data_IF_421359827523
#
_entry.id   IF_421359827523
#
_cell.length_a   1.000
_cell.length_b   1.000
_cell.length_c   1.000
_cell.angle_alpha   90.00
_cell.angle_beta   90.00
_cell.angle_gamma   90.00
#
_symmetry.space_group_name_H-M   'P 1'
#
loop_
_entity.id
_entity.type
_entity.pdbx_description
1 polymer ?
#
# COMPACT_ATOMS: atom_id res chain seq x y z
N UNK A 1 -7.06 13.45 -11.99
CA UNK A 1 -8.26 13.10 -11.98
C UNK A 1 -9.49 13.74 -10.90
N UNK A 2 -10.47 14.11 -11.67
CA UNK A 2 -11.58 15.32 -10.60
C UNK A 2 -13.16 14.98 -10.29
N UNK A 3 -13.36 14.26 -9.24
CA UNK A 3 -15.11 14.38 -9.38
C UNK A 3 -15.92 15.09 -9.44
N UNK A 4 -16.61 15.99 -10.51
CA UNK A 4 -17.08 17.05 -10.51
C UNK A 4 -16.04 18.18 -9.93
N UNK A 5 -14.87 18.31 -9.60
CA UNK A 5 -13.98 18.89 -9.00
C UNK A 5 -13.21 18.89 -7.65
N UNK A 6 -13.86 17.72 -6.91
CA UNK A 6 -13.05 17.23 -6.39
C UNK A 6 -12.19 15.90 -6.29
N UNK A 7 -10.83 16.21 -6.20
CA UNK A 7 -9.64 15.32 -5.69
C UNK A 7 -10.17 14.58 -4.92
N UNK A 8 -9.88 13.02 -4.79
CA UNK A 8 -9.61 11.92 -3.78
C UNK A 8 -8.86 12.24 -3.08
N UNK A 9 -9.46 12.22 -1.61
CA UNK A 9 -8.52 12.11 -0.51
C UNK A 9 -8.66 10.19 0.56
N UNK A 10 -7.72 10.17 1.74
CA UNK A 10 -8.26 9.15 1.91
C UNK A 10 -8.94 8.83 2.51
N UNK A 11 -10.14 8.12 3.03
CA UNK A 11 -10.95 7.73 3.87
C UNK A 11 -12.30 8.13 2.74
N UNK A 12 -12.46 8.93 0.97
CA UNK A 12 -13.39 8.90 0.46
C UNK A 12 -14.26 7.47 -0.09
N UNK A 13 -15.38 7.49 -0.07
CA UNK A 13 -16.20 6.59 -0.78
C UNK A 13 -16.60 6.87 -1.68
N UNK A 14 -16.06 6.04 -2.83
CA UNK A 14 -16.11 6.48 -4.61
C UNK A 14 -17.00 5.22 -5.01
N UNK A 15 -17.91 5.32 -5.39
CA UNK A 15 -18.55 4.37 -6.18
C UNK A 15 -18.44 4.37 -7.97
N UNK A 16 -17.73 3.48 -8.33
CA UNK A 16 -17.12 3.07 -9.50
C UNK A 16 -17.71 2.41 -10.34
N UNK A 17 -18.25 2.41 -11.41
CA UNK A 17 -18.86 0.92 -12.21
C UNK A 17 -17.52 0.08 -12.66
N UNK A 18 -17.46 -1.19 -11.64
CA UNK A 18 -16.69 -1.89 -11.76
C UNK A 18 -17.16 -2.83 -12.57
N UNK A 19 -16.52 -3.99 -13.54
CA UNK A 19 -16.59 -5.48 -13.76
C UNK A 19 -15.95 -6.17 -12.72
N UNK A 20 -16.95 -7.49 -12.50
CA UNK A 20 -16.72 -8.38 -11.89
C UNK A 20 -15.17 -8.57 -12.05
N UNK A 21 -14.60 -8.56 -12.83
CA UNK A 21 -13.35 -9.24 -13.62
C UNK A 21 -12.80 -8.32 -13.78
N UNK A 22 -10.90 -8.56 -13.98
CA UNK A 22 -10.43 -7.58 -14.77
C UNK A 22 -9.13 -8.14 -15.50
N UNK A 23 -8.41 -8.12 -16.29
CA UNK A 23 -6.96 -8.53 -16.29
C UNK A 23 -6.21 -9.42 -15.37
N UNK A 24 -5.71 -10.61 -15.92
CA UNK A 24 -5.03 -11.36 -14.67
C UNK A 24 -3.46 -10.99 -15.16
N UNK A 25 -2.68 -10.52 -14.70
CA UNK A 25 -1.47 -10.39 -15.02
C UNK A 25 -0.73 -11.51 -14.01
N UNK A 26 -1.42 -12.66 -13.45
CA UNK A 26 -0.74 -13.75 -13.35
C UNK A 26 -0.01 -13.31 -11.58
N UNK A 27 -0.12 -12.02 -11.06
CA UNK A 27 0.30 -12.09 -9.75
C UNK A 27 -0.41 -11.24 -9.13
N UNK A 28 -1.63 -10.98 -9.23
CA UNK A 28 -2.68 -10.04 -8.46
C UNK A 28 -4.29 -10.63 -8.48
N UNK A 29 -4.57 -11.01 -7.71
CA UNK A 29 -6.11 -10.91 -7.61
C UNK A 29 -7.34 -10.67 -7.85
N UNK A 30 -6.69 -8.91 -7.03
CA UNK A 30 -7.73 -7.62 -7.01
C UNK A 30 -8.45 -7.01 -8.25
N UNK A 31 -7.42 -7.02 -9.32
CA UNK A 31 -7.80 -6.69 -10.63
C UNK A 31 -9.44 -6.40 -11.24
N UNK A 32 -10.12 -5.50 -11.22
CA UNK A 32 -11.50 -5.40 -12.08
C UNK A 32 -10.89 -3.98 -12.82
N UNK A 33 -11.83 -4.54 -14.17
CA UNK A 33 -12.03 -3.25 -14.60
C UNK A 33 -12.84 -2.78 -15.01
N UNK A 34 -12.63 -1.40 -14.63
CA UNK A 34 -13.41 0.14 -14.85
C UNK A 34 -14.02 -0.13 -16.29
N UNK A 35 -15.37 0.12 -16.27
CA UNK A 35 -16.40 0.31 -16.67
C UNK A 35 -17.11 1.85 -17.06
N UNK A 36 -17.15 2.08 -18.42
CA UNK A 36 -17.99 3.03 -18.73
C UNK A 36 -18.95 3.88 -18.22
N UNK A 37 -19.02 5.07 -17.31
CA UNK A 37 -20.19 5.33 -16.49
C UNK A 37 -19.08 6.68 -15.68
N UNK A 38 -20.51 6.66 -14.96
CA UNK A 38 -19.84 7.76 -13.82
C UNK A 38 -19.00 7.88 -12.75
N UNK A 39 -18.35 8.34 -12.17
CA UNK A 39 -17.57 7.91 -10.60
C UNK A 39 -18.24 9.06 -9.66
N UNK A 40 -18.77 9.08 -8.36
CA UNK A 40 -19.43 9.68 -7.26
C UNK A 40 -19.03 9.27 -6.31
N UNK A 41 -18.29 10.52 -5.55
CA UNK A 41 -18.68 10.62 -4.24
C UNK A 41 -19.83 10.36 -3.07
N UNK A 42 -19.71 9.22 -2.92
CA UNK A 42 -20.63 8.18 -1.79
C UNK A 42 -20.67 8.87 -0.68
N UNK A 43 -19.68 9.34 0.24
CA UNK A 43 -19.18 9.55 1.42
C UNK A 43 -18.04 9.58 1.79
N UNK A 44 -18.01 9.97 2.93
CA UNK A 44 -16.71 10.11 3.55
C UNK A 44 -16.58 8.85 4.68
N UNK A 45 -15.53 8.15 4.84
CA UNK A 45 -15.71 6.99 6.19
C UNK A 45 -14.96 7.62 7.59
N UNK A 46 -15.08 6.87 8.68
CA UNK A 46 -14.18 7.63 9.20
C UNK A 46 -13.09 6.67 9.73
N UNK A 47 -12.04 6.77 10.21
CA UNK A 47 -10.64 5.42 10.67
C UNK A 47 -11.44 4.70 11.17
N UNK A 48 -12.27 4.87 12.36
CA UNK A 48 -13.31 3.69 12.89
C UNK A 48 -14.08 2.74 11.74
N UNK A 49 -14.36 3.22 11.18
CA UNK A 49 -15.49 2.50 10.14
C UNK A 49 -14.75 1.54 9.44
N UNK A 50 -13.74 1.69 8.93
CA UNK A 50 -12.84 1.05 8.37
C UNK A 50 -11.71 0.14 9.18
N UNK A 51 -11.52 -0.05 10.13
CA UNK A 51 -11.03 -0.32 11.20
C UNK A 51 -11.66 -2.06 11.06
N UNK A 52 -12.70 -2.18 10.70
CA UNK A 52 -13.43 -3.95 10.59
C UNK A 52 -12.67 -4.55 9.44
N UNK A 53 -12.31 -3.58 8.13
CA UNK A 53 -11.22 -4.07 7.48
C UNK A 53 -10.02 -4.61 7.43
N UNK A 54 -9.45 -3.69 8.37
CA UNK A 54 -7.81 -3.86 8.74
C UNK A 54 -7.67 -5.34 9.30
N UNK A 55 -6.62 -5.73 8.64
CA UNK A 55 -5.90 -7.33 9.05
C UNK A 55 -5.06 -7.02 10.47
N UNK A 56 -4.80 -8.28 10.77
CA UNK A 56 -3.49 -8.26 12.14
C UNK A 56 -2.93 -9.44 11.11
N UNK A 57 -2.30 -9.35 10.20
CA UNK A 57 -1.58 -10.58 9.47
C UNK A 57 -0.45 -10.63 10.90
N UNK A 58 0.15 -12.50 10.79
CA UNK A 58 0.90 -12.95 10.96
C UNK A 58 2.07 -12.07 9.87
N UNK A 59 2.02 -12.50 8.74
CA UNK A 59 2.93 -12.07 7.93
C UNK A 59 2.52 -10.74 6.52
N UNK A 60 2.89 -9.77 6.79
CA UNK A 60 2.15 -8.73 5.54
C UNK A 60 2.79 -9.31 4.13
N UNK A 61 1.72 -9.24 3.95
CA UNK A 61 1.93 -10.09 1.56
C UNK A 61 2.72 -11.17 1.73
N UNK A 62 2.72 -12.07 1.88
CA UNK A 62 3.07 -13.36 1.64
C UNK A 62 4.61 -13.66 2.08
N UNK A 63 5.40 -12.76 2.58
CA UNK A 63 6.37 -13.57 3.26
C UNK A 63 7.24 -12.07 4.28
N UNK A 64 8.57 -12.39 4.35
CA UNK A 64 9.31 -11.19 5.99
C UNK A 64 10.29 -10.48 4.91
N UNK A 65 10.42 -10.51 3.73
CA UNK A 65 11.26 -10.07 2.43
C UNK A 65 10.26 -8.50 2.06
N UNK A 66 11.25 -7.39 2.12
CA UNK A 66 10.61 -6.27 1.18
C UNK A 66 9.98 -6.26 0.22
N UNK A 67 10.05 -7.28 -0.94
CA UNK A 67 9.80 -7.80 -2.01
C UNK A 67 8.63 -9.64 -2.14
N UNK A 68 8.13 -9.56 -3.02
CA UNK A 68 7.99 -11.06 -3.38
C UNK A 68 8.23 -11.19 -4.95
N UNK A 69 9.01 -12.07 -5.49
CA UNK A 69 9.22 -12.37 -6.37
C UNK A 69 7.95 -12.76 -7.63
N UNK A 70 7.68 -12.53 -8.67
CA UNK A 70 6.80 -13.10 -9.82
C UNK A 70 6.83 -14.46 -9.57
N UNK A 71 7.66 -15.12 -9.13
CA UNK A 71 7.67 -16.56 -9.59
C UNK A 71 6.89 -17.02 -8.21
N UNK A 72 6.96 -16.15 -6.91
CA UNK A 72 6.65 -16.75 -5.47
C UNK A 72 5.00 -16.57 -5.79
N UNK A 73 4.90 -15.21 -6.42
CA UNK A 73 3.20 -14.99 -6.64
C UNK A 73 2.57 -15.81 -7.38
N UNK A 74 3.03 -16.63 -8.42
CA UNK A 74 2.44 -16.99 -9.81
C UNK A 74 1.90 -18.84 -8.92
N UNK A 75 3.57 -19.39 -7.96
CA UNK A 75 3.08 -20.50 -7.20
C UNK A 75 2.06 -20.49 -6.24
N UNK A 76 1.50 -19.30 -6.09
CA UNK A 76 0.13 -19.16 -5.44
C UNK A 76 -1.51 -18.60 -6.38
N UNK A 77 -2.02 -19.91 -5.43
CA UNK A 77 -3.70 -19.54 -6.31
C UNK A 77 -3.92 -18.65 -6.23
N UNK A 78 -4.37 -18.43 -7.09
CA UNK A 78 -5.43 -17.00 -8.14
C UNK A 78 -5.61 -16.41 -6.49
N UNK A 79 -6.94 -16.71 -5.59
CA UNK A 79 -7.49 -15.82 -4.75
C UNK A 79 -6.86 -15.80 -3.49
N UNK A 80 -5.17 -15.85 -3.56
CA UNK A 80 -4.12 -15.93 -2.46
C UNK A 80 -3.02 -15.00 -2.80
N UNK A 81 -3.13 -14.74 -4.17
CA UNK A 81 -2.10 -13.90 -4.62
C UNK A 81 -2.64 -12.25 -4.82
N UNK A 82 -2.88 -11.86 -2.96
CA UNK A 82 -3.51 -10.53 -2.36
C UNK A 82 -1.59 -9.62 -3.07
N UNK A 83 -2.50 -8.87 -3.28
CA UNK A 83 -1.26 -7.59 -4.15
C UNK A 83 -1.55 -6.21 -3.09
N UNK A 84 -3.12 -5.91 -2.02
CA UNK A 84 -3.73 -4.89 -1.63
C UNK A 84 -3.60 -5.39 -0.04
N UNK A 85 -3.36 -4.92 1.12
CA UNK A 85 -3.99 -5.09 2.14
C UNK A 85 -4.01 -3.58 3.43
N UNK A 86 -5.32 -3.73 3.82
CA UNK A 86 -5.20 -2.72 4.66
C UNK A 86 -4.90 -3.29 6.50
N UNK A 87 -3.76 -3.22 6.93
CA UNK A 87 -3.05 -3.82 7.84
C UNK A 87 -3.43 -2.61 9.40
N UNK A 88 -3.66 -3.48 10.59
CA UNK A 88 -3.62 -2.42 11.75
C UNK A 88 -2.23 -2.76 12.45
N UNK A 89 -1.39 -1.60 12.37
CA UNK A 89 0.03 -1.09 13.54
C UNK A 89 -0.25 -0.48 14.46
N UNK A 90 0.08 -0.97 15.37
CA UNK A 90 0.44 -0.05 16.92
C UNK A 90 1.65 0.34 17.57
N UNK A 91 2.73 -0.24 16.56
CA UNK A 91 4.35 0.46 16.93
C UNK A 91 4.89 1.13 15.20
N UNK A 92 4.23 1.64 14.65
CA UNK A 92 4.33 2.11 13.75
C UNK A 92 5.82 3.18 13.60
N UNK A 93 6.81 3.02 13.21
CA UNK A 93 7.97 4.77 13.37
C UNK A 93 8.29 4.88 11.31
N UNK A 94 8.94 5.75 11.52
CA UNK A 94 9.25 6.50 10.16
C UNK A 94 10.87 6.71 10.26
N UNK A 95 11.39 6.24 9.38
CA UNK A 95 12.90 7.09 8.99
C UNK A 95 12.96 7.55 7.78
N UNK A 96 13.59 8.58 7.74
CA UNK A 96 14.49 9.58 6.82
C UNK A 96 15.30 8.69 6.09
N UNK A 97 15.79 8.05 4.97
CA UNK A 97 16.29 7.29 4.42
C UNK A 97 17.08 8.40 3.39
N UNK A 98 17.33 9.89 3.43
CA UNK A 98 18.36 10.58 2.34
C UNK A 98 19.90 9.80 2.86
N UNK A 99 20.38 9.09 2.22
CA UNK A 99 21.86 8.78 1.73
C UNK A 99 22.31 10.36 0.88
N UNK A 100 23.35 10.52 2.04
CA UNK A 100 24.30 11.86 1.95
C UNK A 100 24.64 12.07 0.70
N UNK A 101 23.83 11.37 -0.93
CA UNK A 101 24.12 11.83 -2.12
C UNK A 101 22.98 12.11 -2.74
N UNK A 102 21.48 12.17 -2.57
CA UNK A 102 20.43 12.98 -2.66
C UNK A 102 19.68 13.92 -2.08
N UNK A 103 19.38 14.84 -2.73
CA UNK A 103 18.72 15.87 -1.96
C UNK A 103 16.80 15.63 -1.46
N UNK A 104 16.66 14.92 -2.26
CA UNK A 104 15.33 14.17 -2.51
C UNK A 104 15.22 13.64 -0.95
N UNK A 105 13.98 13.61 -0.37
CA UNK A 105 13.52 12.99 0.99
C UNK A 105 13.39 11.62 0.45
N UNK A 106 13.42 10.36 1.12
CA UNK A 106 13.06 9.31 0.64
C UNK A 106 12.59 8.19 2.43
N UNK A 107 11.65 8.41 2.66
CA UNK A 107 10.64 8.06 3.51
C UNK A 107 10.56 6.96 3.47
N UNK A 108 10.92 5.79 4.78
CA UNK A 108 10.67 4.56 5.15
C UNK A 108 9.75 4.40 5.81
N UNK A 109 8.48 3.74 6.11
CA UNK A 109 8.20 2.93 7.38
C UNK A 109 8.40 1.58 7.69
N UNK A 110 8.58 1.48 9.30
CA UNK A 110 8.95 0.42 10.08
C UNK A 110 8.48 0.07 10.63
N UNK A 111 7.78 -1.24 10.89
CA UNK A 111 7.21 -1.79 11.23
C UNK A 111 7.02 -3.40 11.42
N UNK A 112 6.68 -4.21 12.07
CA UNK A 112 6.60 -5.36 12.29
C UNK A 112 5.77 -6.66 11.33
N UNK A 113 6.59 -7.56 10.90
CA UNK A 113 6.09 -8.98 9.93
C UNK A 113 6.65 -10.49 9.99
N UNK A 114 5.93 -11.04 10.17
CA UNK A 114 6.04 -12.68 10.89
C UNK A 114 7.33 -12.42 12.10
N UNK A 115 7.41 -11.26 13.09
CA UNK A 115 7.76 -10.65 14.16
C UNK A 115 9.09 -10.46 14.23
N UNK A 116 9.35 -9.94 12.76
CA UNK A 116 10.68 -9.17 12.40
C UNK A 116 10.53 -8.04 12.15
N UNK A 117 11.18 -6.90 12.55
CA UNK A 117 11.23 -5.36 11.72
C UNK A 117 11.61 -5.69 10.20
N UNK A 118 10.44 -4.88 9.00
CA UNK A 118 10.45 -4.45 7.82
C UNK A 118 10.89 -2.83 8.02
N UNK A 119 11.18 -2.71 6.57
CA UNK A 119 11.17 -1.54 6.43
C UNK A 119 10.65 -1.62 4.65
N UNK A 120 9.80 -0.71 5.01
CA UNK A 120 9.05 -0.47 3.51
C UNK A 120 9.15 1.21 3.13
N UNK A 121 8.64 1.49 1.92
CA UNK A 121 8.98 2.38 1.47
C UNK A 121 7.74 3.36 1.59
N UNK A 122 7.21 4.94 2.15
CA UNK A 122 6.11 5.41 1.92
C UNK A 122 6.41 6.09 0.47
N UNK A 123 4.90 5.37 -0.27
CA UNK A 123 4.08 6.09 -1.32
C UNK A 123 3.05 6.93 -1.26
N UNK A 124 2.83 7.02 -0.16
CA UNK A 124 1.11 8.08 -0.20
C UNK A 124 2.17 9.64 0.26
N UNK A 125 1.31 10.72 -0.91
CA UNK A 125 1.86 11.52 -1.47
C UNK A 125 1.44 12.69 -0.31
N UNK A 126 0.34 12.22 1.02
CA UNK A 126 -0.21 13.82 1.35
C UNK A 126 0.47 13.12 2.38
N UNK A 127 0.68 11.98 3.15
CA UNK A 127 1.76 11.96 4.25
C UNK A 127 2.75 12.24 4.11
N UNK A 128 3.76 11.73 2.69
CA UNK A 128 4.98 12.17 2.52
C UNK A 128 5.34 13.19 2.58
N UNK A 129 4.51 14.58 2.23
CA UNK A 129 4.42 15.61 2.60
C UNK A 129 4.44 16.50 4.33
N UNK A 130 3.63 15.63 4.41
CA UNK A 130 3.47 15.76 6.39
C UNK A 130 4.73 15.48 6.82
N UNK A 131 5.49 14.84 6.50
CA UNK A 131 6.62 13.85 7.31
C UNK A 131 7.95 15.08 6.72
N UNK A 132 7.69 15.64 5.63
CA UNK A 132 8.72 16.52 4.97
C UNK A 132 8.71 17.73 5.80
N UNK A 133 7.20 18.32 6.37
CA UNK A 133 7.07 19.28 6.77
C UNK A 133 7.55 19.31 8.38
N UNK A 134 8.27 18.10 9.10
CA UNK A 134 8.47 17.65 10.39
C UNK A 134 7.20 17.22 11.14
N UNK A 135 6.14 16.79 10.33
CA UNK A 135 5.49 15.75 11.17
C UNK A 135 5.82 14.63 11.82
N UNK A 136 5.84 14.47 12.85
CA UNK A 136 6.16 13.16 14.18
C UNK A 136 4.32 12.26 14.31
N UNK A 137 4.38 10.84 13.09
CA UNK A 137 2.89 10.31 13.38
C UNK A 137 2.65 9.45 14.50
N UNK A 138 1.96 9.35 14.56
CA UNK A 138 0.95 8.26 15.58
C UNK A 138 1.63 7.31 15.26
N UNK A 139 2.39 6.57 16.56
CA UNK A 139 2.52 4.75 16.43
C UNK A 139 1.61 3.86 16.11
N UNK A 140 0.31 4.09 16.66
CA UNK A 140 -1.42 3.42 16.39
C UNK A 140 -1.68 4.20 14.88
N UNK A 141 -1.74 3.16 13.56
CA UNK A 141 -1.51 3.22 12.46
C UNK A 141 -2.72 2.35 11.76
N UNK A 142 -3.70 2.86 10.97
CA UNK A 142 -4.28 1.98 9.54
C UNK A 142 -2.97 1.69 8.54
N UNK A 143 -2.62 0.87 7.93
CA UNK A 143 -1.84 1.41 6.72
C UNK A 143 -2.14 0.39 5.71
N UNK A 144 -2.46 1.23 4.45
CA UNK A 144 -2.77 0.41 2.90
C UNK A 144 -1.15 -0.17 2.79
N UNK A 145 -0.93 -1.36 2.59
CA UNK A 145 0.20 -1.67 2.32
C UNK A 145 -0.35 -2.41 0.65
N UNK A 146 0.75 -2.22 -0.18
CA UNK A 146 0.71 -2.77 -1.61
C UNK A 146 1.85 -2.99 -2.18
N UNK A 147 1.99 -3.55 -3.45
CA UNK A 147 2.89 -4.08 -4.48
C UNK A 147 2.88 -3.43 -5.57
N UNK A 148 4.27 -3.40 -5.96
CA UNK A 148 4.47 -2.28 -7.22
C UNK A 148 4.51 -3.67 -8.04
N UNK A 149 3.78 -3.05 -9.25
CA UNK A 149 4.13 -4.13 -10.64
C UNK A 149 5.99 -5.12 -10.23
N UNK A 150 5.86 -6.12 -11.08
CA UNK A 150 6.79 -6.70 -10.89
C UNK A 150 8.06 -5.98 -12.09
N UNK A 151 9.27 -5.26 -11.24
CA UNK A 151 10.61 -4.66 -11.53
C UNK A 151 11.44 -4.62 -10.92
N UNK A 152 12.40 -4.85 -11.99
CA UNK A 152 14.07 -4.98 -11.25
C UNK A 152 14.57 -4.13 -11.59
N UNK A 153 15.51 -3.64 -10.73
CA UNK A 153 16.34 -2.54 -10.74
C UNK A 153 17.70 -3.49 -11.83
N UNK A 154 18.78 -2.10 -11.80
CA UNK A 154 19.81 -2.54 -12.88
C UNK A 154 20.81 -3.61 -11.46
N UNK A 155 21.42 -4.85 -12.15
CA UNK A 155 22.33 -5.88 -11.07
C UNK A 155 21.37 -6.80 -10.58
N UNK A 156 20.13 -6.73 -10.92
CA UNK A 156 19.00 -7.46 -10.04
C UNK A 156 19.11 -9.33 -11.02
N UNK A 157 19.41 -10.18 -10.29
CA UNK A 157 19.67 -11.29 -10.42
C UNK A 157 18.18 -12.08 -10.36
N UNK A 158 17.71 -12.89 -11.07
CA UNK A 158 16.22 -13.52 -10.90
C UNK A 158 14.91 -13.16 -11.44
N UNK A 159 14.01 -13.83 -10.95
CA UNK A 159 12.47 -13.32 -10.89
C UNK A 159 12.26 -11.97 -10.56
N UNK A 160 11.52 -10.82 -11.62
CA UNK A 160 11.51 -9.66 -11.06
C UNK A 160 10.83 -9.63 -9.85
N UNK A 161 11.27 -8.53 -9.14
CA UNK A 161 10.49 -8.46 -7.59
C UNK A 161 9.25 -7.29 -7.78
N UNK A 162 8.26 -8.08 -6.72
CA UNK A 162 7.50 -6.92 -6.64
C UNK A 162 7.40 -6.25 -5.30
N UNK A 163 7.95 -4.89 -5.22
CA UNK A 163 8.16 -4.46 -4.14
C UNK A 163 6.70 -4.18 -3.08
N UNK A 164 7.04 -4.45 -1.56
CA UNK A 164 6.20 -3.90 -0.86
C UNK A 164 6.17 -2.16 -0.57
N UNK A 165 5.02 -2.09 -0.58
CA UNK A 165 4.83 0.09 -0.17
C UNK A 165 3.64 -0.19 0.87
N UNK A 166 3.93 1.43 1.22
CA UNK A 166 2.79 1.77 2.30
C UNK A 166 2.75 3.04 1.17
N UNK A 167 0.80 2.73 0.67
CA UNK A 167 0.68 3.49 -0.07
C UNK A 167 -0.78 4.35 0.45
N UNK A 168 -0.81 4.59 2.00
CA UNK A 168 -1.67 4.87 2.23
C UNK A 168 -1.55 4.65 3.67
N UNK A 169 -1.49 5.92 4.51
CA UNK A 169 -1.48 6.04 6.68
C UNK A 169 -3.01 6.65 6.67
N UNK A 170 -3.44 6.25 8.01
CA UNK A 170 -4.67 6.74 8.30
C UNK A 170 -3.90 6.23 10.20
N UNK A 171 -3.67 7.45 10.63
CA UNK A 171 -3.48 7.50 12.37
C UNK A 171 -4.58 7.81 12.96
N UNK A 172 -5.08 6.74 14.10
CA UNK A 172 -5.96 6.84 14.64
C UNK A 172 -5.94 6.99 16.11
N UNK A 173 -5.15 8.36 16.27
CA UNK A 173 -4.80 8.89 17.52
C UNK A 173 -5.33 10.33 17.58
#
# INVERSE_FOLDING_TARGET
>A
MHLGGHFPEILDIIEIPLSDTGPDFEFESENRTILKGEWNLAGKATPQDVMKYAQRPRVILHNHKKFCTLEEMQAKPFQERITLQLIHVRDFRVRDTRANETDKPSWKGLLRSAGREIEVGITDPVFFNKLNEGHEPSRNCLLTMSMTLPKAFDGWEGSPPCWKLIAGVIELD
#
